data_IF_269437616263
#
_entry.id   IF_269437616263
#
_cell.length_a   1.000
_cell.length_b   1.000
_cell.length_c   1.000
_cell.angle_alpha   90.00
_cell.angle_beta   90.00
_cell.angle_gamma   90.00
#
_symmetry.space_group_name_H-M   'P 1'
#
loop_
_entity.id
_entity.type
_entity.pdbx_description
1 polymer ?
#
# COMPACT_ATOMS: atom_id res chain seq x y z
N UNK A 1 -5.34 -9.83 -33.52
CA UNK A 1 -3.55 -9.36 -33.16
C UNK A 1 -3.34 -8.99 -31.88
N UNK A 2 -4.40 -7.76 -31.30
CA UNK A 2 -4.55 -7.02 -30.30
C UNK A 2 -4.16 -7.91 -28.69
N UNK A 3 -5.19 -9.05 -28.80
CA UNK A 3 -5.38 -10.29 -27.95
C UNK A 3 -4.33 -10.90 -27.52
N UNK A 4 -3.18 -10.96 -29.07
CA UNK A 4 -2.19 -11.88 -28.94
C UNK A 4 -0.75 -11.22 -28.02
N UNK A 5 -1.17 -9.55 -28.68
CA UNK A 5 -0.13 -8.32 -27.71
C UNK A 5 -0.30 -8.22 -26.30
N UNK A 6 -1.73 -8.48 -25.65
CA UNK A 6 -1.78 -8.38 -24.52
C UNK A 6 -1.52 -9.82 -23.34
N UNK A 7 -1.93 -10.80 -24.31
CA UNK A 7 -1.33 -11.84 -23.50
C UNK A 7 0.25 -12.58 -23.33
N UNK A 8 1.18 -11.75 -24.54
CA UNK A 8 2.47 -11.79 -24.69
C UNK A 8 3.20 -10.63 -23.76
N UNK A 9 2.10 -9.59 -23.17
CA UNK A 9 2.94 -8.53 -22.60
C UNK A 9 2.67 -8.82 -21.07
N UNK A 10 1.58 -10.39 -20.75
CA UNK A 10 1.10 -10.70 -19.21
C UNK A 10 2.24 -11.54 -19.01
N UNK A 11 2.46 -12.59 -19.99
CA UNK A 11 3.84 -13.16 -20.04
C UNK A 11 4.71 -12.80 -19.87
N UNK A 12 5.40 -11.67 -20.51
CA UNK A 12 6.60 -11.02 -20.28
C UNK A 12 6.72 -10.23 -18.86
N UNK A 13 5.15 -10.08 -18.51
CA UNK A 13 5.47 -9.15 -16.93
C UNK A 13 5.72 -10.13 -16.14
N UNK A 14 4.96 -11.50 -15.90
CA UNK A 14 5.02 -12.43 -14.80
C UNK A 14 6.27 -13.09 -15.47
N UNK A 15 6.87 -13.10 -16.46
CA UNK A 15 8.29 -14.20 -16.42
C UNK A 15 9.37 -12.71 -15.94
N UNK A 16 9.42 -12.02 -15.80
CA UNK A 16 9.99 -10.22 -15.71
C UNK A 16 10.17 -10.52 -14.08
N UNK A 17 8.54 -10.38 -13.55
CA UNK A 17 8.47 -10.39 -12.26
C UNK A 17 9.18 -11.87 -11.57
N UNK A 18 8.97 -13.11 -12.10
CA UNK A 18 9.73 -14.19 -11.46
C UNK A 18 10.90 -14.12 -11.65
N UNK A 19 12.06 -14.02 -12.25
CA UNK A 19 12.91 -13.82 -12.94
C UNK A 19 13.86 -12.59 -11.78
N UNK A 20 13.06 -11.30 -11.79
CA UNK A 20 13.28 -10.53 -10.75
C UNK A 20 13.61 -10.97 -8.89
N UNK A 21 11.95 -11.61 -8.97
CA UNK A 21 12.23 -11.97 -7.83
C UNK A 21 13.28 -12.85 -7.30
N UNK A 22 13.48 -13.90 -8.07
CA UNK A 22 14.71 -15.19 -8.16
C UNK A 22 15.82 -14.57 -7.79
N UNK A 23 16.64 -13.35 -8.56
CA UNK A 23 17.55 -12.64 -8.30
C UNK A 23 17.76 -12.19 -7.17
N UNK A 24 16.19 -11.08 -6.96
CA UNK A 24 16.40 -10.92 -5.41
C UNK A 24 16.56 -11.39 -4.49
N UNK A 25 15.86 -12.93 -4.39
CA UNK A 25 15.89 -14.07 -3.50
C UNK A 25 17.39 -14.61 -3.42
N UNK A 26 17.75 -14.73 -4.75
CA UNK A 26 19.50 -15.06 -4.79
C UNK A 26 20.34 -14.22 -4.25
N UNK A 27 20.33 -12.96 -4.58
CA UNK A 27 21.37 -11.94 -4.16
C UNK A 27 21.80 -11.51 -2.90
N UNK A 28 20.59 -11.91 -2.26
CA UNK A 28 20.62 -11.26 -0.59
C UNK A 28 19.60 -11.96 0.58
N UNK A 29 19.13 -13.51 -0.15
CA UNK A 29 18.16 -13.70 1.09
C UNK A 29 19.17 -14.29 2.54
N UNK A 30 20.63 -14.57 2.35
CA UNK A 30 20.98 -14.44 3.64
C UNK A 30 21.23 -13.50 4.55
N UNK A 31 21.02 -12.04 4.18
CA UNK A 31 20.51 -10.32 4.67
C UNK A 31 19.48 -10.43 4.99
N UNK A 32 18.39 -10.85 3.99
CA UNK A 32 17.25 -10.82 4.13
C UNK A 32 17.04 -11.52 5.58
N UNK A 33 16.96 -13.07 5.57
CA UNK A 33 16.45 -13.40 6.43
C UNK A 33 17.26 -13.53 7.92
N UNK A 34 18.88 -13.12 7.68
CA UNK A 34 19.36 -12.18 9.12
C UNK A 34 18.51 -11.56 9.72
N UNK A 35 18.43 -10.45 8.55
CA UNK A 35 17.44 -9.42 9.55
C UNK A 35 15.99 -9.61 9.79
N UNK A 36 15.51 -10.54 9.09
CA UNK A 36 14.19 -11.32 9.73
C UNK A 36 14.04 -11.60 10.66
N UNK A 37 15.55 -12.29 11.40
CA UNK A 37 15.99 -13.51 12.60
C UNK A 37 16.30 -12.28 13.35
N UNK A 38 16.38 -11.02 13.23
CA UNK A 38 17.15 -9.71 14.25
C UNK A 38 16.12 -8.95 14.46
N UNK A 39 14.92 -9.06 13.79
CA UNK A 39 13.86 -8.24 13.85
C UNK A 39 13.21 -8.44 14.92
N UNK A 40 12.68 -6.93 16.22
CA UNK A 40 11.85 -7.79 16.96
C UNK A 40 10.71 -7.12 16.46
N UNK A 41 9.57 -8.74 16.03
CA UNK A 41 8.28 -8.65 16.08
C UNK A 41 7.30 -7.68 16.64
N UNK A 42 7.59 -7.81 17.97
CA UNK A 42 6.65 -6.69 18.86
C UNK A 42 6.68 -5.44 18.19
N UNK A 43 7.24 -4.83 17.59
CA UNK A 43 7.52 -3.41 16.84
C UNK A 43 6.77 -3.91 15.43
N UNK A 44 6.37 -4.63 15.07
CA UNK A 44 5.72 -4.82 13.48
C UNK A 44 4.27 -4.30 13.68
N UNK A 45 3.38 -4.91 14.92
CA UNK A 45 1.98 -4.22 15.18
C UNK A 45 1.97 -2.84 15.40
N UNK A 46 3.22 -2.54 16.64
CA UNK A 46 3.34 -1.09 16.86
C UNK A 46 3.73 0.11 15.30
N UNK A 47 4.43 -0.69 14.09
CA UNK A 47 4.69 0.50 13.18
C UNK A 47 2.97 0.30 12.49
N UNK A 48 2.80 -1.18 12.45
CA UNK A 48 1.45 -1.10 11.61
C UNK A 48 0.25 -0.17 12.04
N UNK A 49 0.01 0.16 13.41
CA UNK A 49 -0.81 1.05 14.36
C UNK A 49 -0.25 2.75 14.15
N UNK A 50 0.90 2.74 13.88
CA UNK A 50 1.18 4.01 13.75
C UNK A 50 1.28 4.67 12.33
N UNK A 51 1.10 3.70 11.13
CA UNK A 51 0.98 4.12 10.22
C UNK A 51 -0.50 4.25 9.80
N UNK A 52 -1.73 3.29 10.72
CA UNK A 52 -2.68 3.47 10.51
C UNK A 52 -3.14 4.67 11.30
N UNK A 53 -2.45 5.12 12.53
CA UNK A 53 -3.06 6.72 13.02
C UNK A 53 -2.75 7.63 12.19
N UNK A 54 -1.62 7.30 11.29
CA UNK A 54 -1.50 8.65 10.20
C UNK A 54 -2.95 8.85 9.35
N UNK A 55 -3.35 7.84 8.54
CA UNK A 55 -4.30 8.01 8.06
C UNK A 55 -5.63 8.45 9.06
N UNK A 56 -6.08 8.11 10.18
CA UNK A 56 -6.84 8.51 11.15
C UNK A 56 -6.62 10.13 11.33
N UNK A 57 -5.41 10.49 11.42
CA UNK A 57 -5.03 12.08 11.84
C UNK A 57 -5.29 12.60 10.65
N UNK A 58 -4.64 12.03 9.07
CA UNK A 58 -5.63 12.34 8.17
C UNK A 58 -7.12 12.96 7.94
N UNK A 59 -7.63 11.89 7.70
CA UNK A 59 -8.91 11.53 8.12
C UNK A 59 -9.55 12.62 8.83
N UNK A 60 -9.19 12.79 9.71
CA UNK A 60 -10.21 14.13 10.94
C UNK A 60 -9.62 15.25 10.76
N UNK A 61 -8.37 15.24 9.99
CA UNK A 61 -7.93 16.69 9.35
C UNK A 61 -8.67 17.16 8.05
N UNK A 62 -9.08 16.30 7.02
CA UNK A 62 -10.40 16.19 5.95
C UNK A 62 -11.46 16.34 6.28
N UNK A 63 -12.32 15.83 7.44
CA UNK A 63 -12.92 16.28 8.17
C UNK A 63 -13.52 17.49 8.90
N UNK A 64 -12.58 18.21 9.50
CA UNK A 64 -11.80 19.44 9.85
C UNK A 64 -11.78 20.26 8.90
N UNK A 65 -11.58 20.42 7.77
CA UNK A 65 -11.81 20.84 6.44
C UNK A 65 -13.03 20.73 5.33
N UNK A 66 -13.56 19.90 5.82
CA UNK A 66 -15.34 19.56 5.30
C UNK A 66 -16.04 20.77 5.72
N UNK A 67 -16.17 20.78 7.60
CA UNK A 67 -16.38 21.59 8.29
C UNK A 67 -16.19 22.97 8.09
N UNK A 68 -15.13 23.25 7.94
CA UNK A 68 -14.35 24.59 7.64
C UNK A 68 -15.18 25.15 6.40
N UNK A 69 -15.28 24.57 5.49
CA UNK A 69 -15.93 24.90 3.79
C UNK A 69 -17.26 24.71 4.52
N UNK A 70 -18.07 24.15 5.10
CA UNK A 70 -19.33 24.10 5.26
C UNK A 70 -20.46 22.94 4.76
N UNK A 71 -19.45 22.53 4.06
CA UNK A 71 -19.50 20.79 3.20
C UNK A 71 -20.15 20.16 4.11
N UNK A 72 -21.66 19.76 3.98
CA UNK A 72 -22.24 18.69 5.07
C UNK A 72 -22.18 17.16 4.60
N UNK A 73 -21.56 16.37 4.42
CA UNK A 73 -21.04 14.99 4.17
C UNK A 73 -21.94 13.98 5.46
N UNK A 74 -22.26 12.89 5.30
CA UNK A 74 -22.55 11.98 6.29
C UNK A 74 -21.31 11.31 6.15
N UNK A 75 -20.94 11.09 7.78
CA UNK A 75 -20.08 10.41 7.97
C UNK A 75 -19.48 9.04 7.17
N UNK A 76 -20.24 8.32 7.04
CA UNK A 76 -20.01 6.83 6.20
C UNK A 76 -19.62 7.22 4.49
N UNK A 77 -20.49 8.22 3.84
CA UNK A 77 -19.82 8.84 2.63
C UNK A 77 -18.33 9.59 2.66
N UNK A 78 -18.27 10.34 3.83
CA UNK A 78 -16.58 10.59 3.61
C UNK A 78 -16.32 10.18 3.97
N UNK A 79 -15.90 9.12 4.80
CA UNK A 79 -15.02 7.73 5.30
C UNK A 79 -14.69 7.28 3.34
N UNK A 80 -15.71 6.88 2.61
CA UNK A 80 -15.62 6.37 1.38
C UNK A 80 -14.76 7.13 0.90
N UNK A 81 -15.38 8.11 0.26
CA UNK A 81 -14.27 9.32 -0.26
C UNK A 81 -13.06 9.46 0.37
N UNK A 82 -12.64 9.70 1.15
CA UNK A 82 -11.61 9.28 1.96
C UNK A 82 -10.71 8.77 1.14
N UNK A 83 -11.20 7.16 1.93
CA UNK A 83 -10.90 6.19 0.81
C UNK A 83 -10.57 5.84 0.05
N UNK A 84 -11.44 6.60 -1.28
CA UNK A 84 -10.93 6.62 -2.60
C UNK A 84 -9.83 7.45 -3.12
N UNK A 85 -10.18 8.81 -2.44
CA UNK A 85 -9.12 9.04 -2.54
C UNK A 85 -7.24 8.59 -1.94
N UNK A 86 -7.29 7.91 -1.18
CA UNK A 86 -5.90 7.43 -1.15
C UNK A 86 -5.41 6.28 -1.90
N UNK A 87 -6.44 5.80 -2.80
CA UNK A 87 -6.07 4.61 -4.12
C UNK A 87 -5.53 5.17 -5.41
N UNK A 88 -5.74 6.86 -5.03
CA UNK A 88 -5.49 7.64 -5.65
C UNK A 88 -3.82 7.85 -5.76
N UNK A 89 -3.56 7.96 -4.62
CA UNK A 89 -1.68 8.46 -4.26
C UNK A 89 -0.88 7.30 -4.34
#
# INVERSE_FOLDING_TARGET
>A
MIEKLKKNLIIALLITAIVFFAIAVYADLNSLVSSFKSFNWFFLPLILLLSLGNYVIRFFKWEYYLRLLEIQIQLKQSVKIFFSGLSMS
#
